data_IF_277889071910
#
_entry.id   IF_277889071910
#
_cell.length_a   1.000
_cell.length_b   1.000
_cell.length_c   1.000
_cell.angle_alpha   90.00
_cell.angle_beta   90.00
_cell.angle_gamma   90.00
#
_symmetry.space_group_name_H-M   'P 1'
#
loop_
_entity.id
_entity.type
_entity.pdbx_description
1 polymer ?
#
# COMPACT_ATOMS: atom_id res chain seq x y z
N UNK A 1 -6.26 -17.40 -6.30
CA UNK A 1 -6.89 -16.01 -6.06
C UNK A 1 -6.85 -16.17 -4.45
N UNK A 2 -6.36 -15.69 -3.74
CA UNK A 2 -6.27 -15.79 -1.82
C UNK A 2 -7.20 -15.66 -1.69
N UNK A 3 -7.29 -15.88 -0.48
CA UNK A 3 -8.82 -15.25 0.81
C UNK A 3 -9.63 -13.53 0.72
N UNK A 4 -8.08 -13.02 1.17
CA UNK A 4 -8.27 -11.80 1.08
C UNK A 4 -9.10 -10.84 -0.60
N UNK A 5 -8.23 -11.91 -1.35
CA UNK A 5 -8.34 -11.14 -3.25
C UNK A 5 -10.24 -11.48 -2.97
N UNK A 6 -11.02 -12.83 -2.57
CA UNK A 6 -12.40 -12.93 -2.69
C UNK A 6 -13.36 -12.11 -1.77
N UNK A 7 -12.74 -11.66 -0.39
CA UNK A 7 -13.12 -10.65 -0.02
C UNK A 7 -13.65 -9.64 -0.36
N UNK A 8 -12.38 -8.83 -0.92
CA UNK A 8 -12.24 -7.49 -1.64
C UNK A 8 -13.34 -7.62 -2.98
N UNK A 9 -13.36 -8.84 -3.78
CA UNK A 9 -14.35 -9.02 -4.81
C UNK A 9 -15.84 -8.81 -4.40
N UNK A 10 -15.38 -9.73 -3.77
CA UNK A 10 -17.45 -10.02 -2.91
C UNK A 10 -17.88 -8.81 -2.40
N UNK A 11 -16.99 -7.91 -1.82
CA UNK A 11 -17.34 -6.91 -1.53
C UNK A 11 -17.37 -5.51 -2.69
N UNK A 12 -16.92 -5.58 -3.34
CA UNK A 12 -17.30 -4.86 -4.87
C UNK A 12 -18.28 -5.12 -5.50
N UNK A 13 -18.50 -6.71 -5.25
CA UNK A 13 -19.81 -6.71 -5.94
C UNK A 13 -21.12 -6.23 -5.44
N UNK A 14 -20.96 -6.62 -3.92
CA UNK A 14 -22.20 -6.09 -3.23
C UNK A 14 -22.33 -4.90 -3.33
N UNK A 15 -21.16 -4.12 -3.61
CA UNK A 15 -21.30 -2.11 -3.57
C UNK A 15 -21.89 -1.79 -4.82
N UNK A 16 -21.19 -2.53 -6.04
CA UNK A 16 -21.54 -2.06 -7.05
C UNK A 16 -23.48 -2.38 -7.66
N UNK A 17 -23.68 -3.22 -6.90
CA UNK A 17 -25.12 -3.96 -7.26
C UNK A 17 -26.21 -3.19 -6.15
N UNK A 18 -25.63 -2.59 -4.87
CA UNK A 18 -25.96 -1.70 -3.94
C UNK A 18 -26.38 -0.32 -4.37
N UNK A 19 -25.66 -0.15 -5.01
CA UNK A 19 -25.46 1.34 -5.63
C UNK A 19 -26.00 1.74 -7.00
N UNK A 20 -25.68 0.85 -7.63
CA UNK A 20 -26.71 0.58 -9.05
C UNK A 20 -25.49 1.36 -10.34
N UNK A 21 -24.13 1.17 -9.39
CA UNK A 21 -22.92 1.29 -10.15
C UNK A 21 -22.41 0.58 -11.56
N UNK A 22 -23.13 -0.39 -11.64
CA UNK A 22 -22.63 -1.37 -12.86
C UNK A 22 -22.53 -0.13 -14.04
N UNK A 23 -23.24 0.49 -14.88
CA UNK A 23 -23.11 1.25 -15.53
C UNK A 23 -22.41 2.08 -15.85
N UNK A 24 -20.98 2.82 -14.75
CA UNK A 24 -19.88 3.75 -14.72
C UNK A 24 -18.92 2.55 -15.69
N UNK A 25 -18.16 3.98 -15.94
CA UNK A 25 -16.88 3.40 -16.79
C UNK A 25 -15.32 3.86 -15.45
N UNK A 26 -14.55 2.63 -15.72
CA UNK A 26 -13.04 3.14 -14.73
C UNK A 26 -12.18 3.52 -16.04
N UNK A 27 -11.54 4.58 -15.17
CA UNK A 27 -10.32 5.12 -15.93
C UNK A 27 -9.05 4.46 -15.45
N UNK A 28 -8.04 4.01 -16.11
CA UNK A 28 -7.22 3.75 -15.81
C UNK A 28 -5.61 4.27 -16.01
N UNK A 29 -4.84 5.14 -15.41
CA UNK A 29 -4.00 5.97 -15.65
C UNK A 29 -2.68 5.45 -14.92
N UNK A 30 -0.91 5.62 -15.73
CA UNK A 30 -0.27 4.92 -14.59
C UNK A 30 0.23 6.30 -14.50
N UNK A 31 0.50 6.76 -12.97
CA UNK A 31 1.57 8.07 -12.81
C UNK A 31 2.74 7.32 -12.34
N UNK A 32 3.80 7.97 -12.48
CA UNK A 32 5.25 8.16 -12.49
C UNK A 32 5.62 9.08 -11.60
N UNK A 33 7.58 9.42 -11.78
CA UNK A 33 8.26 10.40 -11.31
C UNK A 33 7.75 11.78 -11.45
N UNK A 34 6.61 12.31 -12.68
CA UNK A 34 7.18 13.26 -13.12
C UNK A 34 5.41 13.99 -12.05
N UNK A 35 5.09 13.29 -12.02
CA UNK A 35 3.44 13.69 -11.88
C UNK A 35 3.60 13.64 -9.74
N UNK A 36 4.27 12.44 -9.51
CA UNK A 36 4.38 12.73 -7.90
C UNK A 36 5.35 13.60 -7.37
N UNK A 37 6.52 13.89 -8.02
CA UNK A 37 7.53 14.62 -7.51
C UNK A 37 8.18 14.23 -6.09
N UNK A 38 8.44 12.70 -5.89
CA UNK A 38 8.63 13.17 -4.74
C UNK A 38 9.99 13.40 -3.94
N UNK A 39 10.34 13.75 -2.46
CA UNK A 39 11.89 14.55 -2.63
C UNK A 39 13.02 14.14 -2.60
N UNK A 40 12.98 12.69 -3.15
CA UNK A 40 14.23 11.84 -3.06
C UNK A 40 14.24 10.66 -3.71
N UNK A 41 15.21 9.91 -4.64
CA UNK A 41 15.41 9.17 -5.29
C UNK A 41 15.81 7.86 -4.12
N UNK A 42 15.56 7.79 -2.92
CA UNK A 42 15.55 6.71 -2.33
C UNK A 42 13.69 6.08 -2.79
N UNK A 43 12.73 6.60 -2.77
CA UNK A 43 11.70 6.46 -3.61
C UNK A 43 11.32 5.66 -4.53
N UNK A 44 11.02 4.21 -4.51
CA UNK A 44 11.36 3.15 -5.57
C UNK A 44 10.06 4.04 -7.30
N UNK A 45 9.10 5.14 -6.92
CA UNK A 45 8.60 6.01 -7.76
C UNK A 45 9.63 6.55 -8.56
N UNK A 46 10.67 7.13 -7.48
CA UNK A 46 11.40 8.31 -7.98
C UNK A 46 12.62 7.49 -9.26
N UNK A 47 12.91 6.06 -8.83
CA UNK A 47 13.75 5.53 -9.96
C UNK A 47 13.19 4.36 -10.94
N UNK A 48 11.85 4.84 -11.12
CA UNK A 48 10.72 3.90 -11.91
C UNK A 48 10.68 2.42 -12.27
N UNK A 49 11.06 2.03 -10.81
CA UNK A 49 10.62 0.86 -10.36
C UNK A 49 9.34 0.02 -10.29
N UNK A 50 8.59 1.32 -9.34
CA UNK A 50 7.35 1.10 -8.93
C UNK A 50 6.70 2.60 -10.22
N UNK A 51 5.19 2.38 -10.31
CA UNK A 51 4.40 3.31 -10.49
C UNK A 51 3.06 3.69 -9.22
N UNK A 52 2.13 4.25 -10.11
CA UNK A 52 1.01 4.27 -9.05
C UNK A 52 -0.28 3.95 -10.17
N UNK A 53 -0.81 2.97 -10.28
CA UNK A 53 -2.08 2.74 -11.01
C UNK A 53 -3.02 3.66 -10.20
N UNK A 54 -3.55 4.61 -11.56
CA UNK A 54 -4.95 5.34 -10.64
C UNK A 54 -5.79 5.02 -10.92
N UNK A 55 -7.14 5.07 -10.39
CA UNK A 55 -8.10 4.72 -11.32
C UNK A 55 -9.30 5.84 -10.97
N UNK A 56 -10.06 6.25 -11.98
CA UNK A 56 -10.96 7.26 -11.97
C UNK A 56 -12.00 6.46 -12.59
N UNK A 57 -13.67 6.81 -11.82
CA UNK A 57 -15.01 6.64 -11.63
C UNK A 57 -15.62 7.95 -11.57
N UNK A 58 -16.84 8.01 -11.93
CA UNK A 58 -17.31 9.08 -11.34
C UNK A 58 -17.69 9.47 -10.00
N UNK A 59 -17.03 10.72 -9.48
CA UNK A 59 -17.27 10.38 -8.16
C UNK A 59 -16.43 10.05 -7.44
N UNK A 60 -15.75 9.41 -7.98
CA UNK A 60 -14.73 8.86 -7.39
C UNK A 60 -13.51 8.32 -7.54
N UNK A 61 -12.06 8.63 -6.89
CA UNK A 61 -10.82 7.95 -7.63
C UNK A 61 -10.13 7.33 -6.32
N UNK A 62 -9.35 6.32 -6.89
CA UNK A 62 -8.12 5.40 -5.93
C UNK A 62 -6.81 5.06 -6.77
N UNK A 63 -5.85 4.79 -5.89
CA UNK A 63 -4.56 4.83 -6.12
C UNK A 63 -4.38 3.56 -5.90
N UNK A 64 -3.39 2.68 -6.27
CA UNK A 64 -2.17 1.08 -5.94
C UNK A 64 -1.25 1.16 -6.65
N UNK A 65 0.13 1.42 -5.48
CA UNK A 65 1.25 0.92 -5.61
C UNK A 65 1.85 -0.26 -6.68
N UNK A 66 2.48 -0.15 -7.69
CA UNK A 66 2.59 -1.68 -8.38
C UNK A 66 3.83 -1.29 -9.42
N UNK A 67 4.05 -2.44 -9.76
CA UNK A 67 5.52 -2.05 -10.83
C UNK A 67 5.32 -2.96 -12.04
N UNK A 68 3.75 -3.43 -12.07
CA UNK A 68 3.28 -3.33 -13.31
C UNK A 68 1.82 -2.61 -13.13
N UNK A 69 1.40 -1.72 -14.35
CA UNK A 69 0.72 -0.86 -14.84
C UNK A 69 0.07 -0.97 -15.91
N UNK A 70 -1.08 -0.60 -16.63
CA UNK A 70 -1.42 -0.04 -17.81
C UNK A 70 -2.32 1.18 -17.64
N UNK A 71 -2.39 1.98 -18.95
CA UNK A 71 -3.44 2.59 -19.25
C UNK A 71 -4.57 1.76 -20.09
N UNK A 72 -5.77 1.82 -19.45
CA UNK A 72 -6.99 1.43 -20.39
C UNK A 72 -8.17 1.99 -19.54
N UNK A 73 -9.46 1.77 -20.24
CA UNK A 73 -10.89 1.83 -19.94
C UNK A 73 -11.34 0.88 -20.02
N UNK A 74 -12.37 0.59 -18.45
CA UNK A 74 -13.30 -0.93 -18.68
C UNK A 74 -14.51 -0.52 -18.41
N UNK A 75 -15.43 -1.19 -18.57
CA UNK A 75 -16.74 -1.14 -17.78
C UNK A 75 -16.68 -1.37 -16.43
N UNK A 76 -17.00 -0.57 -15.68
CA UNK A 76 -16.95 -0.75 -14.55
C UNK A 76 -17.43 -2.00 -13.27
N UNK A 77 -18.21 -2.86 -14.14
CA UNK A 77 -18.55 -3.88 -14.10
C UNK A 77 -18.07 -5.40 -14.45
N UNK A 78 -17.00 -5.10 -15.20
CA UNK A 78 -16.07 -5.77 -15.45
C UNK A 78 -14.67 -6.43 -14.70
N UNK A 79 -14.49 -4.89 -13.66
CA UNK A 79 -13.51 -5.10 -12.97
C UNK A 79 -13.85 -6.29 -11.86
N UNK A 80 -14.58 -6.58 -11.39
CA UNK A 80 -14.41 -7.87 -10.57
C UNK A 80 -13.99 -9.35 -11.21
N UNK A 81 -14.50 -9.59 -12.53
CA UNK A 81 -13.31 -10.41 -13.01
C UNK A 81 -12.10 -10.42 -13.51
N UNK A 82 -11.76 -9.33 -13.45
CA UNK A 82 -10.41 -9.35 -13.71
C UNK A 82 -9.33 -10.47 -13.10
N UNK A 83 -8.53 -11.40 -13.96
CA UNK A 83 -7.77 -12.20 -13.40
C UNK A 83 -7.04 -11.66 -12.30
N UNK A 84 -6.77 -11.99 -10.88
CA UNK A 84 -6.14 -11.08 -9.77
C UNK A 84 -4.82 -12.45 -10.12
N UNK A 85 -4.35 -13.16 -11.03
CA UNK A 85 -3.04 -14.06 -10.79
C UNK A 85 -2.35 -12.95 -10.77
N UNK A 86 -2.69 -12.14 -12.35
CA UNK A 86 -2.07 -11.13 -12.76
C UNK A 86 -1.30 -9.77 -12.04
N UNK A 87 0.06 -9.17 -11.38
CA UNK A 87 -0.09 -8.58 -10.92
C UNK A 87 -0.93 -7.16 -11.40
N UNK A 88 -0.60 -7.07 -13.02
CA UNK A 88 -1.13 -5.44 -13.46
C UNK A 88 -3.05 -5.54 -13.13
N UNK A 89 -3.45 -6.61 -13.30
CA UNK A 89 -4.96 -6.32 -13.58
C UNK A 89 -4.77 -6.28 -11.54
N UNK A 90 -4.14 -6.96 -10.65
CA UNK A 90 -4.58 -7.01 -9.06
C UNK A 90 -4.07 -5.07 -8.74
N UNK A 91 -3.68 -4.46 -9.54
CA UNK A 91 -3.29 -2.80 -9.80
C UNK A 91 -4.69 -2.32 -10.24
N UNK A 92 -5.09 -2.78 -11.34
CA UNK A 92 -6.25 -2.18 -11.62
C UNK A 92 -7.50 -2.23 -10.74
N UNK A 93 -7.76 -3.43 -10.28
CA UNK A 93 -8.99 -4.11 -9.63
C UNK A 93 -8.73 -3.63 -7.77
N UNK A 94 -7.69 -3.28 -7.40
CA UNK A 94 -7.52 -2.69 -5.98
C UNK A 94 -7.44 -1.02 -5.93
N UNK A 95 -7.12 0.00 -7.37
CA UNK A 95 -7.09 1.00 -7.61
C UNK A 95 -8.91 1.48 -7.72
N UNK A 96 -9.04 0.69 -8.69
CA UNK A 96 -11.02 0.73 -8.64
C UNK A 96 -11.26 0.53 -7.50
N UNK A 97 -11.45 -0.36 -6.43
CA UNK A 97 -11.67 -0.71 -5.31
C UNK A 97 -11.74 0.78 -4.28
N UNK A 98 -10.36 1.07 -4.05
CA UNK A 98 -10.03 2.49 -3.47
C UNK A 98 -10.97 3.80 -4.37
N UNK A 99 -11.00 3.80 -5.66
CA UNK A 99 -12.06 4.91 -6.25
C UNK A 99 -13.36 4.66 -5.93
N UNK A 100 -14.18 3.36 -5.31
CA UNK A 100 -15.39 2.88 -5.13
C UNK A 100 -15.71 3.17 -3.40
N UNK A 101 -14.47 2.79 -2.59
CA UNK A 101 -14.52 2.97 -1.51
C UNK A 101 -14.54 4.71 -1.30
N UNK A 102 -13.94 5.51 -1.90
CA UNK A 102 -13.70 6.74 -1.93
C UNK A 102 -15.20 7.59 -2.39
N UNK A 103 -15.90 7.24 -3.54
CA UNK A 103 -16.78 7.26 -4.42
C UNK A 103 -18.37 7.51 -2.75
N UNK A 104 -17.78 6.22 -2.15
CA UNK A 104 -18.87 5.83 -1.43
C UNK A 104 -18.82 6.96 -0.01
N UNK A 105 -17.79 7.30 0.34
CA UNK A 105 -17.16 7.93 1.45
C UNK A 105 -16.71 6.88 2.93
N UNK A 106 -16.84 6.02 2.55
CA UNK A 106 -16.41 4.38 3.32
C UNK A 106 -14.71 4.78 3.36
N UNK A 107 -14.16 5.42 2.45
CA UNK A 107 -12.56 5.42 2.75
C UNK A 107 -12.32 6.86 2.50
N UNK A 108 -11.65 7.49 2.88
CA UNK A 108 -10.74 8.57 2.48
C UNK A 108 -9.01 9.03 2.44
N UNK A 109 -8.38 9.29 1.98
CA UNK A 109 -7.02 9.10 1.55
C UNK A 109 -6.56 8.33 0.61
N UNK A 110 -7.83 8.24 -0.76
CA UNK A 110 -6.94 6.98 -1.39
C UNK A 110 -6.29 7.68 -2.59
N UNK A 111 -5.52 8.79 -2.24
CA UNK A 111 -4.54 9.30 -3.17
C UNK A 111 -3.13 9.40 -2.58
N UNK A 112 -2.07 9.18 -2.96
CA UNK A 112 -0.76 9.06 -2.31
C UNK A 112 -0.54 10.54 -2.31
N UNK A 113 0.48 11.04 -1.34
CA UNK A 113 1.10 12.31 -1.10
C UNK A 113 2.03 12.73 -2.05
N UNK A 114 2.01 14.37 -2.25
CA UNK A 114 3.01 14.47 -3.43
C UNK A 114 4.14 15.68 -3.06
N UNK A 115 5.41 15.21 -3.86
CA UNK A 115 6.45 15.86 -2.93
C UNK A 115 6.66 15.86 -1.60
N UNK A 116 7.31 17.04 -0.86
CA UNK A 116 7.54 16.98 0.75
C UNK A 116 5.90 16.98 1.52
N UNK A 117 5.28 16.40 1.05
CA UNK A 117 3.80 15.80 1.58
C UNK A 117 4.17 14.25 2.26
N UNK A 118 4.97 13.78 1.76
CA UNK A 118 5.44 12.29 2.01
C UNK A 118 6.38 12.13 2.84
N UNK A 119 6.91 13.32 3.36
CA UNK A 119 7.82 13.54 4.44
C UNK A 119 6.98 13.34 5.38
N UNK A 120 5.95 14.77 5.61
CA UNK A 120 5.28 15.06 6.52
C UNK A 120 3.83 14.07 6.58
N UNK A 121 3.59 12.87 6.04
CA UNK A 121 3.24 11.89 6.29
C UNK A 121 3.53 11.00 7.40
N UNK A 122 4.28 11.01 7.29
CA UNK A 122 5.63 10.13 7.73
C UNK A 122 5.95 10.61 9.32
N UNK A 123 5.98 11.75 9.41
CA UNK A 123 5.86 12.57 10.82
C UNK A 123 4.25 12.46 11.81
N UNK A 124 3.57 12.59 10.97
CA UNK A 124 1.99 12.53 11.30
C UNK A 124 1.78 11.16 11.80
N UNK A 125 2.05 10.10 11.37
CA UNK A 125 2.36 9.04 11.43
C UNK A 125 2.85 8.26 12.67
N UNK A 126 4.33 8.69 12.78
CA UNK A 126 5.17 8.45 14.06
C UNK A 126 4.14 8.81 15.40
N UNK A 127 3.82 10.42 14.97
CA UNK A 127 3.20 11.36 16.08
C UNK A 127 1.77 10.36 16.33
N UNK A 128 1.09 9.92 15.56
CA UNK A 128 -0.58 9.23 16.07
C UNK A 128 0.12 7.80 17.11
N UNK A 129 0.86 6.90 16.45
CA UNK A 129 1.66 5.69 16.76
C UNK A 129 2.42 6.08 18.77
N UNK A 130 3.04 7.62 18.78
CA UNK A 130 3.11 7.59 20.06
C UNK A 130 2.35 7.95 20.93
N UNK A 131 1.23 8.17 20.64
CA UNK A 131 -0.08 8.20 21.30
C UNK A 131 -0.20 7.12 22.32
N UNK A 132 0.10 6.42 21.59
CA UNK A 132 -0.56 4.43 22.22
C UNK A 132 0.60 3.51 22.63
N UNK A 133 2.05 3.85 21.89
CA UNK A 133 3.17 3.43 22.17
C UNK A 133 4.05 4.03 22.88
N UNK A 134 5.21 3.04 23.55
CA UNK A 134 6.53 3.52 24.21
C UNK A 134 7.02 4.01 23.32
N UNK A 135 8.32 4.31 23.97
CA UNK A 135 9.51 4.69 23.09
C UNK A 135 10.52 3.31 22.29
N UNK A 136 10.09 2.38 23.94
CA UNK A 136 11.17 0.97 23.97
C UNK A 136 10.39 -0.15 22.97
N UNK A 137 8.93 -0.14 22.92
CA UNK A 137 8.21 -1.06 22.22
C UNK A 137 8.67 -1.22 20.65
N UNK A 138 8.68 -2.41 20.11
CA UNK A 138 8.76 -3.19 19.37
C UNK A 138 8.24 -2.46 17.88
N UNK A 139 8.40 -1.58 16.93
CA UNK A 139 7.38 -1.50 15.45
C UNK A 139 8.15 -2.18 14.57
N UNK A 140 7.10 -2.67 13.64
CA UNK A 140 7.93 -3.32 12.09
C UNK A 140 7.22 -2.33 11.01
N UNK A 141 7.95 -2.15 10.91
CA UNK A 141 7.73 -1.49 9.17
C UNK A 141 8.33 -2.86 7.76
N UNK A 142 6.79 -3.12 6.86
CA UNK A 142 7.01 -3.73 6.11
C UNK A 142 6.74 -3.23 4.84
N UNK A 143 7.71 -2.88 4.26
CA UNK A 143 8.31 -2.22 2.75
C UNK A 143 9.22 -1.45 3.09
N UNK A 144 10.05 -0.53 2.78
CA UNK A 144 10.94 0.37 3.20
C UNK A 144 10.36 1.32 2.56
N UNK A 145 9.75 2.15 3.38
CA UNK A 145 8.92 4.18 3.26
C UNK A 145 9.91 5.05 3.86
N UNK A 146 10.90 5.56 2.56
CA UNK A 146 11.66 6.35 3.20
C UNK A 146 11.25 7.41 4.48
N UNK A 147 10.15 8.05 4.09
CA UNK A 147 9.32 9.18 5.07
C UNK A 147 8.99 8.66 5.95
N UNK A 148 8.34 7.68 6.15
CA UNK A 148 7.83 6.98 7.88
C UNK A 148 8.97 6.18 8.38
N UNK A 149 9.62 5.44 7.66
CA UNK A 149 11.21 5.05 8.42
C UNK A 149 11.94 6.11 9.17
N UNK A 150 12.03 6.71 8.47
CA UNK A 150 12.91 8.42 9.05
C UNK A 150 12.64 8.78 10.22
N UNK A 151 10.78 8.92 10.22
CA UNK A 151 10.27 9.51 11.62
C UNK A 151 10.20 8.54 12.48
N UNK A 152 10.21 6.92 12.37
CA UNK A 152 9.51 5.82 13.42
C UNK A 152 10.68 6.02 13.72
N UNK A 153 12.21 5.73 12.98
CA UNK A 153 13.49 5.66 13.75
C UNK A 153 13.98 6.73 14.46
N UNK A 154 13.48 8.24 14.83
CA UNK A 154 13.57 8.79 15.79
C UNK A 154 12.43 8.50 16.66
N UNK A 155 11.42 7.98 16.43
CA UNK A 155 10.00 8.25 17.58
C UNK A 155 10.31 6.86 18.14
N UNK A 156 11.37 5.50 17.94
CA UNK A 156 11.08 4.47 18.49
C UNK A 156 12.66 3.91 18.47
N UNK A 157 13.24 3.85 19.60
CA UNK A 157 14.43 2.98 20.26
C UNK A 157 14.26 1.40 19.66
N UNK A 158 13.44 0.95 19.08
CA UNK A 158 13.66 -0.69 18.62
C UNK A 158 12.72 -0.61 17.07
N UNK A 159 13.11 -0.20 16.55
CA UNK A 159 12.07 0.24 14.84
C UNK A 159 12.86 -1.29 14.03
N UNK A 160 11.86 -2.30 13.57
CA UNK A 160 12.47 -3.38 12.75
C UNK A 160 11.84 -2.78 11.05
N UNK A 161 12.33 -2.82 10.38
CA UNK A 161 12.35 -2.44 8.82
C UNK A 161 12.64 -3.92 7.96
N UNK A 162 11.91 -4.17 6.97
CA UNK A 162 12.03 -5.60 6.03
C UNK A 162 11.82 -4.88 4.40
N UNK A 163 11.67 -5.59 3.80
CA UNK A 163 12.07 -5.34 2.66
C UNK A 163 12.22 -6.41 1.27
N UNK A 164 11.29 -6.37 0.39
CA UNK A 164 11.68 -7.25 -0.79
C UNK A 164 12.62 -6.42 -1.64
N UNK A 165 13.28 -5.22 -2.41
CA UNK A 165 13.95 -4.98 -2.89
C UNK A 165 15.53 -5.65 -2.47
N UNK A 166 16.25 -6.47 -3.50
CA UNK A 166 17.39 -6.57 -2.84
C UNK A 166 18.23 -5.48 -2.50
N UNK A 167 18.52 -4.18 -3.38
CA UNK A 167 19.04 -2.67 -3.26
C UNK A 167 18.98 -2.48 -1.95
N UNK A 168 18.09 -2.62 -0.93
CA UNK A 168 17.90 -2.38 0.49
C UNK A 168 18.01 -3.43 1.07
N UNK A 169 18.25 -4.28 1.01
CA UNK A 169 18.44 -5.44 1.76
C UNK A 169 19.71 -5.34 2.13
N UNK A 170 19.92 -5.52 3.31
CA UNK A 170 21.28 -5.43 4.24
C UNK A 170 21.95 -4.38 4.49
N UNK A 171 21.26 -2.43 3.78
CA UNK A 171 21.49 -1.53 3.93
C UNK A 171 21.01 -0.99 5.45
N UNK A 172 21.87 0.11 5.56
CA UNK A 172 21.49 0.56 6.84
C UNK A 172 20.37 2.34 6.42
N UNK A 173 19.38 2.33 6.78
CA UNK A 173 18.65 4.18 6.41
C UNK A 173 18.43 4.24 7.81
N UNK A 174 18.03 5.81 8.13
CA UNK A 174 18.34 6.36 9.28
C UNK A 174 18.60 5.49 10.37
N UNK A 175 19.44 4.59 10.62
CA UNK A 175 20.37 3.93 11.38
C UNK A 175 19.77 2.32 11.82
N UNK A 176 18.96 2.65 10.81
CA UNK A 176 17.90 1.05 10.88
C UNK A 176 18.57 -0.06 9.58
N UNK A 177 19.13 -1.27 10.19
CA UNK A 177 19.06 -2.01 9.09
C UNK A 177 18.13 -2.37 8.84
N UNK A 178 17.52 -2.42 7.04
CA UNK A 178 16.97 -3.30 6.45
C UNK A 178 16.92 -4.32 6.22
N UNK A 179 16.01 -5.62 6.83
CA UNK A 179 16.51 -6.91 6.80
C UNK A 179 15.39 -7.15 5.70
N UNK A 180 15.44 -8.69 4.96
CA UNK A 180 14.96 -9.52 4.20
C UNK A 180 13.33 -9.39 3.76
N UNK A 181 12.58 -9.84 3.50
CA UNK A 181 10.94 -9.97 3.76
C UNK A 181 10.92 -11.64 4.15
N UNK A 182 11.91 -12.05 3.80
CA UNK A 182 11.88 -13.88 3.99
C UNK A 182 11.91 -13.81 6.00
N UNK A 183 12.34 -12.43 6.59
CA UNK A 183 12.58 -12.65 8.02
C UNK A 183 11.01 -11.87 8.59
N UNK A 184 9.99 -11.89 7.88
CA UNK A 184 8.70 -11.02 8.15
C UNK A 184 7.98 -11.89 8.76
N UNK A 185 8.03 -13.19 9.70
CA UNK A 185 7.25 -13.86 10.22
C UNK A 185 8.10 -13.54 11.66
N UNK A 186 9.13 -13.79 11.56
CA UNK A 186 9.99 -13.68 12.93
C UNK A 186 10.14 -12.33 13.48
N UNK A 187 9.96 -11.43 12.38
CA UNK A 187 9.57 -9.75 13.21
C UNK A 187 8.44 -9.24 13.53
N UNK A 188 7.34 -10.32 12.98
CA UNK A 188 6.14 -9.59 13.30
C UNK A 188 5.94 -10.73 14.79
N UNK A 189 6.79 -11.75 14.91
CA UNK A 189 6.48 -12.51 16.47
C UNK A 189 6.92 -11.52 17.41
N UNK A 190 7.79 -10.27 16.50
CA UNK A 190 8.49 -9.57 17.94
C UNK A 190 8.17 -7.79 17.78
N UNK A 191 7.37 -7.97 17.17
CA UNK A 191 6.51 -6.62 16.80
C UNK A 191 4.96 -6.84 18.16
N UNK A 192 5.27 -5.43 18.57
CA UNK A 192 3.66 -4.86 19.47
C UNK A 192 3.20 -4.32 18.39
N UNK A 193 3.33 -3.60 17.03
CA UNK A 193 2.46 -2.60 16.04
C UNK A 193 3.69 -2.98 14.76
N UNK A 194 2.63 -3.59 13.62
CA UNK A 194 2.74 -3.74 12.37
C UNK A 194 2.49 -2.84 11.49
N UNK A 195 3.44 -2.49 10.77
CA UNK A 195 2.51 -1.29 9.98
C UNK A 195 2.81 -2.02 7.96
N UNK A 196 2.31 -2.20 7.40
CA UNK A 196 2.44 -2.39 5.97
C UNK A 196 2.39 -1.95 4.87
N UNK A 197 3.44 -1.72 3.88
CA UNK A 197 3.06 -0.93 2.87
C UNK A 197 1.87 -1.49 1.90
N UNK A 198 1.19 -0.42 1.49
CA UNK A 198 0.19 -0.74 0.63
C UNK A 198 0.00 -1.49 -0.99
N UNK A 199 1.51 -1.65 -1.31
CA UNK A 199 1.68 -2.41 -2.48
C UNK A 199 1.97 -4.26 -2.42
N UNK A 200 1.85 -4.44 -0.46
CA UNK A 200 1.38 -5.69 -0.19
C UNK A 200 0.34 -6.42 -0.74
N UNK A 201 -1.33 -5.75 -1.27
CA UNK A 201 -2.15 -6.03 -0.98
C UNK A 201 -1.98 -6.65 -2.77
N UNK A 202 -1.21 -5.56 -3.78
CA UNK A 202 -0.57 -5.90 -5.34
C UNK A 202 -0.03 -6.88 -5.58
N UNK A 203 1.25 -6.85 -4.88
CA UNK A 203 2.55 -8.27 -5.01
C UNK A 203 1.68 -9.51 -4.51
N UNK A 204 0.13 -9.82 -3.60
CA UNK A 204 -0.24 -10.50 -3.08
C UNK A 204 0.45 -11.12 -1.67
N UNK A 205 1.06 -10.48 -0.68
CA UNK A 205 1.44 -10.79 0.20
C UNK A 205 1.09 -10.58 1.26
N UNK A 206 -0.09 -9.80 0.90
CA UNK A 206 -0.73 -9.32 2.28
C UNK A 206 -1.51 -10.40 3.22
N UNK A 207 -2.42 -11.15 2.68
CA UNK A 207 -3.24 -12.12 3.41
C UNK A 207 -2.43 -13.23 3.85
N UNK A 208 -1.07 -13.16 4.23
CA UNK A 208 -0.30 -14.20 5.09
C UNK A 208 0.13 -13.07 5.81
N UNK A 209 0.91 -12.41 5.36
CA UNK A 209 0.77 -11.27 6.52
C UNK A 209 -0.07 -10.90 7.46
N UNK A 210 -1.03 -10.95 7.09
CA UNK A 210 -2.24 -11.21 8.34
C UNK A 210 -2.23 -12.21 9.03
N UNK A 211 -2.52 -13.20 8.80
CA UNK A 211 -2.02 -15.03 8.73
C UNK A 211 -0.96 -14.93 9.87
N UNK A 212 0.37 -14.55 9.38
CA UNK A 212 1.14 -14.13 10.79
C UNK A 212 0.87 -13.08 11.79
N UNK A 213 0.08 -12.18 11.85
CA UNK A 213 -0.18 -11.20 12.61
C UNK A 213 -1.09 -12.08 13.51
N UNK A 214 -2.18 -12.65 13.07
CA UNK A 214 -3.29 -13.44 13.81
C UNK A 214 -2.41 -14.53 14.54
N UNK A 215 -2.12 -14.90 13.83
CA UNK A 215 -1.12 -16.47 14.59
C UNK A 215 -0.57 -15.85 16.18
N UNK A 216 -0.04 -14.36 16.20
CA UNK A 216 0.98 -13.86 17.00
C UNK A 216 0.39 -12.90 17.95
N UNK A 217 -0.69 -12.41 17.44
CA UNK A 217 -1.59 -11.53 18.30
C UNK A 217 -2.33 -11.73 19.53
#
# INVERSE_FOLDING_TARGET
>A
MNWLDRLAVEAFVERLKLHRLEGLEARFMVLGKDEVKLPSSEYFLMRGREVIEHCEIEGGCGQAFTSHARNCVLPFSEVPFLDLSLEVNRALFYSALNALLNRLGEVKGTLHCKGVEAEACGDLLAAEIRKRLRKDDVVLHIGYQPGHVRALAKAFDRLLVTDMDPANIGSVKFGVKVLSSSENEEAIRRARLVLVTGSAVVNGTLHEIINWCDRYA
#
